data_IF_180072947911
#
_entry.id   IF_180072947911
#
_cell.length_a   1.000
_cell.length_b   1.000
_cell.length_c   1.000
_cell.angle_alpha   90.00
_cell.angle_beta   90.00
_cell.angle_gamma   90.00
#
_symmetry.space_group_name_H-M   'P 1'
#
loop_
_entity.id
_entity.type
_entity.pdbx_description
1 polymer ?
#
# COMPACT_ATOMS: atom_id res chain seq x y z
N UNK A 1 37.58 77.00 19.67
CA UNK A 1 38.10 76.30 20.30
C UNK A 1 36.78 74.94 19.62
N UNK A 2 37.00 74.62 18.39
CA UNK A 2 36.73 73.47 17.13
C UNK A 2 36.20 72.36 18.20
N UNK A 3 35.02 71.99 18.36
CA UNK A 3 34.71 70.29 18.69
C UNK A 3 34.40 69.85 17.29
N UNK A 4 34.63 68.80 16.65
CA UNK A 4 33.91 67.96 15.53
C UNK A 4 33.41 66.83 16.05
N UNK A 5 31.89 66.68 15.70
CA UNK A 5 31.59 65.51 16.41
C UNK A 5 31.50 64.41 14.93
N UNK A 6 31.63 63.49 14.93
CA UNK A 6 31.89 62.78 13.78
C UNK A 6 30.67 61.56 13.98
N UNK A 7 29.78 61.72 13.10
CA UNK A 7 28.65 60.67 12.86
C UNK A 7 28.67 59.26 12.11
N UNK A 8 28.64 58.61 13.06
CA UNK A 8 28.76 56.98 12.60
C UNK A 8 27.65 56.73 11.85
N UNK A 9 27.20 56.63 10.51
CA UNK A 9 26.35 55.68 10.22
C UNK A 9 26.77 54.49 9.89
N UNK A 10 25.59 53.49 10.63
CA UNK A 10 25.48 52.04 10.60
C UNK A 10 24.64 51.55 9.21
N UNK A 11 25.03 50.96 8.21
CA UNK A 11 24.40 50.46 7.28
C UNK A 11 23.84 49.23 7.90
N UNK A 12 22.36 49.21 8.03
CA UNK A 12 21.92 47.97 8.63
C UNK A 12 21.88 47.10 7.07
N UNK A 13 22.32 46.43 7.31
CA UNK A 13 22.26 44.95 5.70
C UNK A 13 20.71 44.22 6.44
N UNK A 14 19.70 44.47 5.49
CA UNK A 14 18.86 43.96 5.58
C UNK A 14 18.88 42.77 4.51
N UNK A 15 19.01 41.44 5.74
CA UNK A 15 19.15 39.87 4.85
C UNK A 15 17.57 39.91 4.70
N UNK A 16 17.90 39.93 3.15
CA UNK A 16 16.19 39.49 2.78
C UNK A 16 16.15 37.73 2.56
N UNK A 17 15.57 36.95 3.50
CA UNK A 17 15.55 35.70 3.36
C UNK A 17 14.17 35.55 2.22
N UNK A 18 15.20 35.12 0.85
CA UNK A 18 13.89 34.96 -0.25
C UNK A 18 13.72 33.59 0.55
N UNK A 19 12.57 33.32 1.16
CA UNK A 19 11.73 31.92 1.35
C UNK A 19 11.12 31.08 0.03
N UNK A 20 11.71 30.61 -0.64
CA UNK A 20 11.88 30.11 -2.17
C UNK A 20 10.68 29.66 -2.00
N UNK A 21 9.50 30.18 -2.21
CA UNK A 21 7.76 29.27 -2.24
C UNK A 21 8.61 28.03 -3.39
N UNK A 22 8.18 26.60 -3.05
CA UNK A 22 8.23 25.85 -3.80
C UNK A 22 6.88 25.90 -4.90
N UNK A 23 7.67 25.92 -5.83
CA UNK A 23 6.28 25.63 -7.13
C UNK A 23 5.88 24.59 -6.64
N UNK A 24 3.98 24.51 -6.51
CA UNK A 24 3.03 23.69 -7.34
C UNK A 24 3.83 22.60 -8.06
N UNK A 25 3.54 21.58 -7.80
CA UNK A 25 3.67 20.26 -8.72
C UNK A 25 2.76 19.31 -8.68
N UNK A 26 2.52 18.62 -10.10
CA UNK A 26 1.56 17.35 -10.07
C UNK A 26 3.08 16.55 -9.90
N UNK A 27 2.87 15.43 -8.66
CA UNK A 27 3.13 14.52 -8.63
C UNK A 27 2.67 12.95 -8.37
N UNK A 28 3.52 12.39 -9.85
CA UNK A 28 2.69 11.24 -9.89
C UNK A 28 3.04 9.96 -9.43
N UNK A 29 1.95 9.41 -8.20
CA UNK A 29 1.72 8.30 -7.99
C UNK A 29 1.50 7.40 -8.44
N UNK A 30 1.78 6.27 -8.27
CA UNK A 30 1.20 4.53 -8.28
C UNK A 30 1.07 4.04 -7.33
N UNK A 31 0.39 3.22 -6.96
CA UNK A 31 -0.25 2.73 -5.81
C UNK A 31 -1.07 1.24 -5.52
N UNK A 32 -1.12 0.67 -5.11
CA UNK A 32 -1.06 -0.47 -4.89
C UNK A 32 -2.77 -0.38 -3.91
N UNK A 33 -3.41 -1.43 -3.41
CA UNK A 33 -4.79 -1.51 -3.37
C UNK A 33 -4.79 -1.41 -2.06
N UNK A 34 -3.43 -2.29 -1.06
CA UNK A 34 -3.81 -2.19 0.42
C UNK A 34 -3.22 -1.44 1.07
N UNK A 35 -2.83 0.15 0.81
CA UNK A 35 -2.06 0.83 1.24
C UNK A 35 -3.20 2.20 0.83
N UNK A 36 -4.18 2.05 -0.05
CA UNK A 36 -4.65 3.11 -0.94
C UNK A 36 -5.82 3.74 0.18
N UNK A 37 -5.96 3.04 1.05
CA UNK A 37 -7.38 3.71 2.04
C UNK A 37 -6.61 4.41 2.66
N UNK A 38 -5.77 4.48 3.19
CA UNK A 38 -4.92 5.39 4.48
C UNK A 38 -4.17 6.57 3.26
N UNK A 39 -3.79 6.16 2.01
CA UNK A 39 -2.89 7.16 1.07
C UNK A 39 -4.41 8.07 0.94
N UNK A 40 -5.75 7.63 0.31
CA UNK A 40 -7.22 8.59 -0.21
C UNK A 40 -7.61 9.52 0.89
N UNK A 41 -6.76 8.87 1.90
CA UNK A 41 -7.83 9.49 3.75
C UNK A 41 -6.58 10.97 3.87
N UNK A 42 -5.58 10.63 3.47
CA UNK A 42 -4.12 11.63 3.66
C UNK A 42 -4.07 12.61 2.67
N UNK A 43 -3.67 12.29 1.72
CA UNK A 43 -3.70 12.84 -0.19
C UNK A 43 -4.32 14.47 0.56
N UNK A 44 -5.59 14.51 0.80
CA UNK A 44 -5.94 15.78 0.66
C UNK A 44 -5.48 16.74 1.72
N UNK A 45 -4.60 16.03 2.85
CA UNK A 45 -4.43 16.76 3.47
C UNK A 45 -2.47 17.24 3.14
N UNK A 46 -1.85 16.44 2.43
CA UNK A 46 -0.64 16.56 2.08
C UNK A 46 -0.74 17.57 1.28
N UNK A 47 -1.88 17.35 -0.09
CA UNK A 47 -2.09 18.95 -1.10
C UNK A 47 -1.89 19.93 -0.49
N UNK A 48 -2.82 20.30 0.49
CA UNK A 48 -3.05 21.45 1.53
C UNK A 48 -2.49 21.84 2.25
N UNK A 49 -0.91 21.47 2.59
CA UNK A 49 0.13 21.42 3.13
C UNK A 49 1.15 21.84 2.25
N UNK A 50 1.27 21.16 1.30
CA UNK A 50 2.02 21.06 0.47
C UNK A 50 2.47 22.39 -0.43
N UNK A 51 0.85 22.40 -1.24
CA UNK A 51 0.47 22.88 -2.20
C UNK A 51 0.76 22.26 -3.70
N UNK A 52 1.41 21.19 -3.52
CA UNK A 52 1.37 19.85 -4.50
C UNK A 52 0.02 19.34 -4.50
N UNK A 53 0.08 18.97 -6.06
CA UNK A 53 -1.36 18.11 -6.70
C UNK A 53 -0.99 16.21 -6.88
N UNK A 54 -1.67 15.89 -6.18
CA UNK A 54 -1.38 14.03 -6.60
C UNK A 54 -2.11 13.50 -7.37
N UNK A 55 -1.61 12.75 -8.50
CA UNK A 55 -2.44 12.23 -9.90
C UNK A 55 -1.67 10.43 -9.51
N UNK A 56 -2.91 10.42 -9.46
CA UNK A 56 -2.88 8.78 -8.84
C UNK A 56 -3.42 7.94 -9.88
N UNK A 57 -2.18 6.90 -10.49
CA UNK A 57 -2.82 5.20 -11.08
C UNK A 57 -2.29 4.62 -9.90
N UNK A 58 -3.40 3.68 -9.86
CA UNK A 58 -3.58 2.27 -9.24
C UNK A 58 -3.04 0.87 -10.01
N UNK A 59 -2.66 -0.13 -9.32
CA UNK A 59 -2.58 -1.23 -10.22
C UNK A 59 -1.79 -2.22 -9.10
N UNK A 60 -1.59 -3.50 -9.01
CA UNK A 60 -1.51 -4.19 -7.99
C UNK A 60 0.53 -3.75 -8.07
N UNK A 61 0.65 -4.42 -7.15
CA UNK A 61 2.23 -4.45 -6.73
C UNK A 61 2.71 -5.27 -7.64
N UNK A 62 2.25 -6.51 -7.93
CA UNK A 62 3.00 -7.78 -8.63
C UNK A 62 1.95 -8.66 -9.11
N UNK A 63 2.29 -9.39 -10.14
CA UNK A 63 1.56 -10.39 -11.13
C UNK A 63 1.49 -10.03 -12.28
N UNK A 64 0.19 -10.93 -13.08
CA UNK A 64 0.53 -10.78 -14.48
C UNK A 64 -0.03 -9.95 -15.78
N UNK A 65 -0.53 -8.95 -14.53
CA UNK A 65 -1.73 -8.13 -15.29
C UNK A 65 -0.51 -7.00 -15.74
N UNK A 66 -1.16 -6.79 -16.70
CA UNK A 66 -0.43 -5.47 -17.18
C UNK A 66 -0.48 -3.73 -16.93
N UNK A 67 -1.92 -3.83 -15.81
CA UNK A 67 -1.93 -2.71 -14.62
C UNK A 67 -1.15 -2.54 -13.91
N UNK A 68 -0.43 -3.74 -13.44
CA UNK A 68 0.79 -4.33 -12.32
C UNK A 68 1.71 -3.21 -12.52
N UNK A 69 2.16 -2.59 -11.37
CA UNK A 69 2.66 -1.08 -11.03
C UNK A 69 4.44 -1.64 -11.77
N UNK A 70 5.11 -3.10 -11.44
CA UNK A 70 6.04 -3.46 -12.09
C UNK A 70 5.95 -3.56 -13.88
N UNK A 71 4.89 -3.99 -13.82
CA UNK A 71 4.79 -4.04 -15.72
C UNK A 71 4.72 -2.78 -16.42
N UNK A 72 3.67 -1.99 -15.48
CA UNK A 72 3.09 -0.26 -15.99
C UNK A 72 5.00 0.37 -15.97
N UNK A 73 5.82 0.52 -14.92
CA UNK A 73 7.22 0.95 -14.91
C UNK A 73 8.53 0.20 -16.32
N UNK A 74 8.11 -1.15 -15.99
CA UNK A 74 8.70 -1.51 -16.99
C UNK A 74 8.54 -1.31 -18.77
N UNK A 75 7.22 -0.89 -18.88
CA UNK A 75 6.94 -0.09 -20.34
C UNK A 75 7.29 0.99 -20.39
N UNK A 76 7.78 2.16 -19.34
CA UNK A 76 8.01 3.19 -19.38
C UNK A 76 7.24 4.33 -18.76
N UNK A 77 6.05 3.67 -18.43
CA UNK A 77 4.83 4.79 -17.60
C UNK A 77 5.97 5.50 -17.01
N UNK A 78 5.47 6.71 -16.66
CA UNK A 78 5.82 7.67 -15.77
C UNK A 78 5.30 7.69 -14.31
N UNK A 79 6.29 7.78 -13.07
CA UNK A 79 5.64 8.31 -11.55
C UNK A 79 6.78 8.91 -10.94
N UNK A 80 6.47 9.41 -10.34
CA UNK A 80 7.22 10.40 -9.02
C UNK A 80 7.43 9.05 -7.83
N UNK A 81 6.42 8.49 -7.36
CA UNK A 81 6.11 7.65 -6.63
C UNK A 81 5.47 6.20 -6.49
N UNK A 82 6.29 5.21 -6.19
CA UNK A 82 5.50 3.83 -6.30
C UNK A 82 5.31 3.81 -4.41
N UNK A 83 4.17 3.73 -4.41
CA UNK A 83 3.30 2.87 -2.98
C UNK A 83 2.97 1.64 -2.99
N UNK A 84 3.76 0.26 -2.36
CA UNK A 84 3.30 -1.09 -3.18
C UNK A 84 4.18 -1.80 -1.95
N UNK A 85 3.59 -3.13 -1.87
CA UNK A 85 4.42 -4.37 -1.29
C UNK A 85 5.86 -3.97 -0.97
N UNK A 86 6.42 -3.71 -0.14
CA UNK A 86 7.90 -3.81 0.29
C UNK A 86 8.87 -5.08 -0.16
N UNK A 87 8.28 -5.91 -0.50
CA UNK A 87 9.40 -6.74 -0.99
C UNK A 87 9.05 -6.53 -2.40
N UNK A 88 8.30 -6.16 -3.52
CA UNK A 88 7.97 -5.74 -4.67
C UNK A 88 9.00 -4.35 -4.53
N UNK A 89 8.92 -3.44 -3.99
CA UNK A 89 9.42 -1.91 -4.03
C UNK A 89 11.10 -2.74 -4.26
N UNK A 90 11.79 -3.80 -2.84
CA UNK A 90 12.71 -4.02 -3.37
C UNK A 90 13.10 -4.95 -4.67
N UNK A 91 12.61 -5.45 -5.37
CA UNK A 91 12.39 -6.18 -6.67
C UNK A 91 12.84 -4.99 -7.85
N UNK A 92 11.76 -3.93 -7.40
CA UNK A 92 12.00 -2.68 -8.50
C UNK A 92 13.65 -2.06 -8.19
N UNK A 93 13.60 -2.43 -6.71
CA UNK A 93 14.76 -1.53 -6.64
C UNK A 93 16.65 -1.92 -7.78
N UNK A 94 16.15 -3.53 -7.56
CA UNK A 94 17.02 -4.49 -8.12
C UNK A 94 17.34 -4.01 -9.29
N UNK A 95 16.13 -4.03 -10.13
CA UNK A 95 15.70 -3.84 -11.19
C UNK A 95 16.21 -2.76 -11.78
N UNK A 96 16.50 -1.37 -10.30
CA UNK A 96 16.72 -0.08 -11.34
C UNK A 96 15.63 0.69 -11.55
N UNK A 97 14.38 0.15 -11.48
CA UNK A 97 12.90 0.53 -11.85
C UNK A 97 12.65 2.38 -10.59
N UNK A 98 13.23 1.58 -9.53
CA UNK A 98 13.20 2.78 -8.20
C UNK A 98 14.58 3.00 -7.85
N UNK A 99 14.70 3.69 -6.75
CA UNK A 99 15.95 4.72 -6.53
C UNK A 99 15.93 3.81 -4.80
N UNK A 100 16.64 2.42 -5.05
CA UNK A 100 16.32 1.33 -3.50
C UNK A 100 16.66 2.38 -2.24
N UNK A 101 17.70 3.23 -2.24
CA UNK A 101 18.20 4.26 -1.40
C UNK A 101 16.42 5.20 -0.54
N UNK A 102 15.56 5.59 -1.53
CA UNK A 102 14.52 6.03 -1.55
C UNK A 102 12.97 5.14 -0.55
N UNK A 103 13.47 4.04 -0.41
CA UNK A 103 12.51 3.32 0.13
C UNK A 103 12.34 3.51 1.25
N UNK A 104 11.03 3.97 1.74
CA UNK A 104 11.03 3.91 3.35
C UNK A 104 9.52 2.83 3.49
N UNK A 105 9.83 2.25 4.47
CA UNK A 105 8.51 1.26 5.02
C UNK A 105 7.98 2.08 5.63
N UNK A 106 6.44 1.78 5.29
CA UNK A 106 5.32 2.67 5.51
C UNK A 106 4.01 1.56 7.16
N UNK A 107 4.25 0.66 6.63
CA UNK A 107 3.21 -0.24 7.51
C UNK A 107 3.56 -1.56 7.30
N UNK A 108 3.11 -2.28 8.54
CA UNK A 108 2.93 -3.85 8.79
C UNK A 108 1.59 -4.17 8.27
N UNK A 109 1.44 -5.11 7.19
CA UNK A 109 -0.08 -5.24 6.23
C UNK A 109 0.08 -7.43 6.91
N UNK A 110 -1.17 -7.63 7.44
CA UNK A 110 -1.96 -9.37 7.50
C UNK A 110 -2.51 -9.71 6.34
N UNK A 111 -2.42 -10.68 6.13
CA UNK A 111 -3.55 -11.55 5.46
C UNK A 111 -4.81 -12.03 6.89
N UNK A 112 -5.99 -11.06 5.48
CA UNK A 112 -7.18 -11.82 6.81
C UNK A 112 -8.16 -13.14 6.05
N UNK A 113 -9.23 -13.42 6.57
CA UNK A 113 -10.10 -13.87 5.75
C UNK A 113 -11.64 -13.02 6.10
N UNK A 114 -12.25 -12.99 4.97
CA UNK A 114 -13.48 -12.55 5.07
C UNK A 114 -14.76 -14.21 4.59
N UNK A 115 -15.71 -14.13 5.11
CA UNK A 115 -16.76 -14.56 4.65
C UNK A 115 -18.33 -13.70 4.47
N UNK A 116 -19.14 -14.13 3.73
CA UNK A 116 -20.34 -13.42 3.23
C UNK A 116 -20.84 -12.63 4.59
N UNK A 117 -21.34 -11.43 4.32
CA UNK A 117 -22.38 -10.51 5.95
C UNK A 117 -23.34 -11.67 6.20
N UNK A 118 -23.35 -11.92 7.65
CA UNK A 118 -24.68 -12.71 8.24
C UNK A 118 -24.12 -14.49 7.57
N UNK A 119 -23.24 -14.98 7.20
CA UNK A 119 -22.43 -16.46 7.04
C UNK A 119 -21.77 -16.25 8.84
N UNK A 120 -21.68 -17.84 9.17
CA UNK A 120 -20.77 -18.20 9.98
C UNK A 120 -19.37 -17.47 9.87
N UNK A 121 -19.04 -17.24 11.19
CA UNK A 121 -17.60 -17.56 11.02
C UNK A 121 -16.87 -18.30 11.69
N UNK A 122 -15.84 -19.20 10.28
CA UNK A 122 -14.98 -20.04 11.06
C UNK A 122 -13.99 -19.62 11.52
N UNK A 123 -13.51 -20.99 12.48
CA UNK A 123 -12.70 -20.82 13.44
C UNK A 123 -10.99 -20.94 12.64
N UNK A 124 -10.46 -20.00 12.62
CA UNK A 124 -8.89 -19.45 11.98
C UNK A 124 -7.80 -19.72 13.22
N UNK A 125 -8.43 -19.67 14.49
CA UNK A 125 -7.82 -19.59 15.76
C UNK A 125 -6.04 -20.12 15.66
N UNK A 126 -5.94 -21.25 15.43
CA UNK A 126 -4.76 -21.96 15.06
C UNK A 126 -4.57 -22.57 13.66
N UNK A 127 -2.98 -23.16 13.57
CA UNK A 127 -2.97 -23.50 12.49
C UNK A 127 -4.34 -24.74 11.88
N UNK A 128 -4.16 -25.43 12.93
CA UNK A 128 -4.95 -26.66 12.81
C UNK A 128 -6.55 -26.22 12.15
N UNK A 129 -6.66 -25.41 13.18
CA UNK A 129 -8.25 -24.60 12.35
C UNK A 129 -8.28 -24.24 11.26
N UNK A 130 -7.17 -23.49 11.38
CA UNK A 130 -7.41 -22.75 9.55
C UNK A 130 -7.02 -23.49 8.89
N UNK A 131 -6.63 -24.94 8.93
CA UNK A 131 -6.28 -25.56 7.83
C UNK A 131 -7.48 -26.61 7.48
N UNK A 132 -8.51 -27.16 8.49
CA UNK A 132 -9.69 -27.54 8.77
C UNK A 132 -10.47 -26.93 8.02
N UNK A 133 -10.92 -25.62 8.29
CA UNK A 133 -11.55 -24.09 7.37
C UNK A 133 -11.40 -24.31 5.92
N UNK A 134 -10.11 -24.42 5.85
CA UNK A 134 -9.61 -24.33 4.40
C UNK A 134 -10.48 -25.45 3.31
N UNK A 135 -10.25 -26.76 4.23
CA UNK A 135 -10.14 -28.15 3.43
C UNK A 135 -11.78 -28.34 3.56
N UNK A 136 -12.68 -27.74 4.53
CA UNK A 136 -14.06 -28.16 4.66
C UNK A 136 -15.00 -26.58 4.01
N UNK A 137 -14.34 -25.57 3.42
CA UNK A 137 -14.62 -24.62 2.99
C UNK A 137 -15.02 -24.80 1.42
N UNK A 138 -16.52 -24.80 0.57
CA UNK A 138 -16.53 -25.04 -0.41
C UNK A 138 -16.15 -24.63 -1.83
N UNK A 139 -15.73 -23.05 -1.87
CA UNK A 139 -15.17 -22.46 -2.36
C UNK A 139 -14.42 -20.94 -1.75
N UNK A 140 -12.95 -20.80 -2.51
CA UNK A 140 -12.06 -19.78 -2.36
C UNK A 140 -11.78 -18.94 -3.19
N UNK A 141 -11.55 -17.67 -2.61
CA UNK A 141 -10.92 -16.19 -3.40
C UNK A 141 -9.96 -16.17 -2.84
N UNK A 142 -8.74 -15.52 -3.48
CA UNK A 142 -7.84 -14.76 -3.25
C UNK A 142 -7.65 -13.70 -4.44
N UNK A 143 -6.81 -13.02 -3.78
CA UNK A 143 -6.10 -11.92 -5.32
C UNK A 143 -5.73 -12.46 -5.83
N UNK A 144 -5.01 -12.00 -7.19
CA UNK A 144 -3.74 -11.66 -8.28
C UNK A 144 -2.54 -11.22 -7.59
N UNK A 145 -2.54 -10.54 -6.61
CA UNK A 145 -1.44 -10.01 -5.86
C UNK A 145 -0.78 -10.71 -4.99
N UNK A 146 0.39 -9.74 -4.02
CA UNK A 146 1.00 -10.51 -2.89
C UNK A 146 0.82 -11.53 -2.27
N UNK A 147 -0.71 -10.81 -1.40
CA UNK A 147 -1.29 -12.05 -0.28
C UNK A 147 -1.48 -13.60 -1.33
N UNK A 148 -2.29 -13.20 -2.36
CA UNK A 148 -3.04 -14.37 -3.05
C UNK A 148 -1.53 -15.52 -3.69
N UNK A 149 -0.42 -14.88 -4.60
CA UNK A 149 0.87 -15.31 -4.58
C UNK A 149 1.11 -16.16 -3.10
N UNK A 150 1.28 -15.49 -2.36
CA UNK A 150 1.80 -16.31 -1.18
C UNK A 150 1.02 -17.33 -1.22
N UNK A 151 -0.74 -17.24 -1.06
CA UNK A 151 -1.29 -18.03 -0.37
C UNK A 151 -1.17 -19.70 -0.87
N UNK A 152 -1.36 -19.40 -2.48
CA UNK A 152 -1.09 -20.33 -3.63
C UNK A 152 0.02 -20.87 -3.73
N UNK A 153 1.00 -20.32 -4.00
CA UNK A 153 2.50 -20.78 -4.26
C UNK A 153 3.19 -21.07 -3.11
N UNK A 154 2.78 -20.61 -1.58
CA UNK A 154 3.86 -20.77 -0.23
C UNK A 154 3.07 -21.71 0.86
N UNK A 155 1.59 -20.92 0.97
CA UNK A 155 1.12 -21.27 2.22
C UNK A 155 0.19 -22.70 1.70
N UNK A 156 -0.21 -22.70 0.56
CA UNK A 156 -1.30 -24.02 0.95
C UNK A 156 -0.38 -25.12 0.60
N UNK A 157 0.48 -25.45 -0.34
CA UNK A 157 1.87 -26.15 -0.30
C UNK A 157 2.42 -26.38 1.20
N UNK A 158 2.38 -25.48 2.07
CA UNK A 158 3.18 -25.56 3.63
C UNK A 158 2.02 -26.74 4.25
N UNK A 159 1.15 -26.00 4.52
CA UNK A 159 0.05 -26.86 5.11
C UNK A 159 -0.74 -28.33 4.49
N UNK A 160 -0.06 -28.80 3.06
CA UNK A 160 -0.56 -30.01 2.68
C UNK A 160 -1.58 -30.16 1.82
N UNK A 161 -2.16 -28.72 1.51
CA UNK A 161 -3.68 -28.32 0.96
C UNK A 161 -3.69 -28.20 -0.42
N UNK A 162 -3.07 -27.82 -0.98
CA UNK A 162 -2.64 -27.28 -2.23
C UNK A 162 -3.29 -28.27 -3.07
N UNK A 163 -3.57 -29.21 -3.50
CA UNK A 163 -4.33 -29.95 -4.61
C UNK A 163 -6.28 -29.89 -4.23
N UNK A 164 -6.02 -29.60 -2.81
CA UNK A 164 -8.12 -29.43 -2.56
C UNK A 164 -7.93 -28.37 -2.93
N UNK A 165 -7.02 -27.39 -2.85
CA UNK A 165 -7.20 -25.81 -3.08
C UNK A 165 -7.54 -25.60 -4.87
N UNK A 166 -6.67 -26.06 -5.31
CA UNK A 166 -6.38 -26.04 -6.75
C UNK A 166 -7.71 -26.62 -7.40
N UNK A 167 -8.75 -27.42 -7.15
CA UNK A 167 -10.36 -27.38 -7.64
C UNK A 167 -11.38 -26.63 -6.81
N UNK A 168 -11.01 -25.62 -5.89
CA UNK A 168 -11.62 -24.82 -5.61
C UNK A 168 -11.83 -23.48 -5.29
N UNK A 169 -10.32 -22.97 -5.81
CA UNK A 169 -10.05 -21.54 -5.38
C UNK A 169 -9.96 -21.25 -6.53
N UNK A 170 -10.40 -19.60 -6.62
CA UNK A 170 -10.67 -18.20 -7.70
C UNK A 170 -9.28 -17.51 -7.68
N UNK A 171 -8.68 -17.25 -8.65
CA UNK A 171 -7.59 -16.19 -8.28
C UNK A 171 -8.35 -15.28 -8.91
N UNK A 172 -8.80 -13.97 -7.90
CA UNK A 172 -9.99 -12.77 -8.65
C UNK A 172 -8.44 -11.74 -9.15
N UNK A 173 -8.64 -11.14 -10.23
CA UNK A 173 -8.13 -10.24 -10.76
C UNK A 173 -8.53 -8.41 -10.17
N UNK A 174 -7.49 -8.04 -9.10
CA UNK A 174 -7.83 -6.73 -8.56
C UNK A 174 -7.78 -5.58 -9.16
N UNK A 175 -8.95 -4.73 -8.87
CA UNK A 175 -8.72 -3.13 -9.46
C UNK A 175 -7.50 -2.79 -9.81
N UNK A 176 -7.65 -1.29 -11.36
CA UNK A 176 -8.61 -0.95 -11.61
C UNK A 176 -9.33 -1.91 -12.43
N UNK A 177 -8.99 -3.13 -13.67
CA UNK A 177 -9.84 -3.78 -14.37
C UNK A 177 -10.53 -5.12 -13.76
N UNK A 178 -10.43 -5.58 -12.44
CA UNK A 178 -11.17 -6.34 -12.04
C UNK A 178 -11.59 -5.87 -10.83
N UNK A 179 -11.80 -6.74 -9.92
CA UNK A 179 -12.58 -6.51 -8.45
C UNK A 179 -12.42 -6.87 -7.23
N UNK A 180 -12.55 -6.24 -5.92
CA UNK A 180 -11.69 -7.05 -4.70
C UNK A 180 -12.40 -7.97 -4.33
N UNK A 181 -11.50 -9.25 -3.77
CA UNK A 181 -12.12 -10.30 -3.14
C UNK A 181 -13.43 -9.88 -2.21
N UNK A 182 -13.64 -9.17 -1.36
CA UNK A 182 -14.53 -9.04 -0.75
C UNK A 182 -15.88 -9.06 -1.88
N UNK A 183 -15.56 -8.15 -2.89
CA UNK A 183 -16.87 -8.13 -3.99
C UNK A 183 -17.21 -9.58 -4.05
N UNK A 184 -16.71 -10.74 -4.50
CA UNK A 184 -16.71 -11.93 -5.21
C UNK A 184 -17.06 -12.08 -3.75
N UNK A 185 -16.88 -12.36 -2.59
CA UNK A 185 -17.47 -13.32 -1.36
C UNK A 185 -18.80 -12.41 -0.95
N UNK A 186 -18.80 -11.23 -1.29
CA UNK A 186 -19.99 -10.77 -0.88
C UNK A 186 -21.62 -10.81 -1.69
N UNK A 187 -21.52 -11.39 -2.89
CA UNK A 187 -22.26 -12.34 -3.78
C UNK A 187 -22.36 -12.94 -3.41
N UNK A 188 -21.60 -14.22 -2.73
CA UNK A 188 -22.11 -15.58 -2.45
C UNK A 188 -21.58 -16.38 -3.68
N UNK A 189 -20.23 -15.71 -4.42
CA UNK A 189 -19.49 -16.52 -6.05
C UNK A 189 -18.30 -16.73 -4.83
N UNK A 190 -17.80 -16.92 -3.82
CA UNK A 190 -16.68 -18.02 -3.12
C UNK A 190 -17.44 -17.88 -1.31
N UNK A 191 -17.56 -18.75 -0.89
CA UNK A 191 -17.43 -18.94 0.42
C UNK A 191 -16.45 -18.42 1.53
N UNK A 192 -15.85 -18.45 1.39
CA UNK A 192 -13.82 -17.50 2.11
C UNK A 192 -13.21 -16.69 1.40
N UNK A 193 -13.20 -15.74 1.68
CA UNK A 193 -12.41 -15.01 0.61
C UNK A 193 -11.09 -14.19 1.59
N UNK A 194 -9.95 -14.37 1.06
CA UNK A 194 -8.38 -13.92 1.58
C UNK A 194 -8.24 -12.68 0.67
N UNK A 195 -7.35 -11.71 1.38
CA UNK A 195 -6.98 -10.21 1.21
C UNK A 195 -5.93 -9.46 2.45
N UNK A 196 -5.33 -8.61 1.76
CA UNK A 196 -4.84 -7.66 2.93
C UNK A 196 -5.83 -7.64 3.96
N UNK A 197 -5.79 -7.33 5.51
CA UNK A 197 -6.51 -7.16 6.02
C UNK A 197 -7.20 -5.43 5.75
N UNK A 198 -6.72 -4.62 5.35
CA UNK A 198 -6.83 -3.24 4.95
C UNK A 198 -7.80 -3.47 3.92
N UNK A 199 -8.23 -4.27 2.77
CA UNK A 199 -8.90 -4.87 1.93
C UNK A 199 -10.48 -5.10 2.15
N UNK A 200 -10.12 -5.43 3.59
CA UNK A 200 -11.49 -6.47 4.02
C UNK A 200 -12.15 -5.71 4.67
N UNK A 201 -11.75 -5.73 5.51
CA UNK A 201 -12.30 -4.85 6.70
C UNK A 201 -13.62 -4.04 6.76
N UNK A 202 -13.33 -2.84 5.56
CA UNK A 202 -14.20 -1.56 5.31
C UNK A 202 -15.13 -1.89 4.23
N UNK A 203 -15.34 -3.39 3.79
CA UNK A 203 -16.11 -3.64 2.04
C UNK A 203 -17.64 -4.69 2.98
N UNK A 204 -18.40 -3.49 2.30
CA UNK A 204 -19.60 -3.56 2.75
C UNK A 204 -20.55 -5.02 2.44
N UNK A 205 -20.96 -6.22 2.71
CA UNK A 205 -21.78 -7.23 2.29
C UNK A 205 -20.90 -8.12 2.77
N UNK A 206 -19.51 -8.27 3.57
CA UNK A 206 -18.67 -9.35 4.61
C UNK A 206 -18.77 -8.78 5.24
N UNK A 207 -18.11 -10.01 6.07
CA UNK A 207 -17.76 -9.81 7.84
C UNK A 207 -16.09 -10.37 7.99
N UNK A 208 -15.59 -9.74 8.48
CA UNK A 208 -14.17 -10.06 8.50
C UNK A 208 -14.09 -11.20 9.78
N UNK A 209 -13.41 -11.90 9.53
CA UNK A 209 -13.30 -13.18 10.30
C UNK A 209 -12.06 -12.94 10.84
N UNK A 210 -11.06 -12.83 10.78
CA UNK A 210 -9.64 -12.44 11.53
C UNK A 210 -8.63 -12.02 10.61
N UNK A 211 -7.16 -11.98 11.09
CA UNK A 211 -6.35 -11.83 10.48
C UNK A 211 -5.66 -13.90 10.26
N UNK A 212 -5.37 -14.51 9.41
CA UNK A 212 -4.68 -15.92 9.82
C UNK A 212 -3.78 -16.31 10.63
N UNK A 213 -3.90 -17.20 11.23
CA UNK A 213 -2.83 -17.75 12.52
C UNK A 213 -0.99 -16.70 12.10
N UNK A 214 -0.49 -16.12 12.92
CA UNK A 214 0.46 -15.48 13.43
C UNK A 214 1.81 -15.85 12.49
N UNK A 215 1.84 -17.51 12.94
CA UNK A 215 2.90 -18.33 12.09
C UNK A 215 2.75 -18.87 10.99
N UNK A 216 1.81 -18.67 10.53
CA UNK A 216 1.28 -18.11 8.74
C UNK A 216 1.11 -16.91 8.09
N UNK A 217 1.83 -15.76 9.15
CA UNK A 217 2.16 -14.77 8.38
C UNK A 217 3.38 -14.57 7.60
N UNK A 218 2.90 -14.03 6.19
CA UNK A 218 4.62 -13.67 5.06
C UNK A 218 5.03 -12.62 5.70
N UNK A 219 5.24 -11.22 7.19
CA UNK A 219 5.63 -10.42 7.48
C UNK A 219 5.22 -9.28 6.51
N UNK A 220 4.44 -9.19 5.48
CA UNK A 220 4.16 -8.29 4.52
C UNK A 220 4.23 -6.91 4.97
N UNK A 221 4.65 -6.01 4.04
CA UNK A 221 4.84 -4.75 4.80
C UNK A 221 4.22 -3.54 3.29
N UNK A 222 3.92 -2.55 3.45
CA UNK A 222 3.91 -1.68 2.54
C UNK A 222 4.93 -0.66 2.33
N UNK A 223 5.51 -0.22 1.54
CA UNK A 223 6.52 0.84 1.59
C UNK A 223 6.17 1.98 0.10
N UNK A 224 6.38 3.15 0.18
CA UNK A 224 6.84 4.19 -0.52
C UNK A 224 8.60 4.42 -0.97
N UNK A 225 8.62 4.75 -2.30
CA UNK A 225 9.90 4.62 -3.29
C UNK A 225 9.57 5.87 -3.90
N UNK A 226 10.86 6.52 -4.18
CA UNK A 226 10.92 7.04 -5.28
C UNK A 226 10.79 6.62 -7.06
N UNK A 227 10.92 6.50 -8.01
CA UNK A 227 10.76 5.92 -9.64
C UNK A 227 12.31 6.05 -9.89
N UNK A 228 12.55 5.42 -10.55
CA UNK A 228 14.49 6.53 -11.02
C UNK A 228 14.52 7.44 -12.31
N UNK A 229 12.95 7.65 -12.58
CA UNK A 229 12.77 8.57 -13.80
C UNK A 229 12.00 9.83 -13.25
N UNK A 230 11.89 9.61 -11.05
CA UNK A 230 11.12 10.63 -10.67
C UNK A 230 11.20 12.07 -11.62
N UNK A 231 10.33 12.74 -11.76
CA UNK A 231 9.98 14.48 -12.12
C UNK A 231 10.76 15.37 -11.27
N UNK A 232 9.64 14.90 -9.74
CA UNK A 232 9.26 15.88 -8.80
C UNK A 232 9.81 14.72 -7.94
N UNK A 233 11.22 14.69 -7.76
CA UNK A 233 11.62 13.68 -6.50
C UNK A 233 11.36 14.80 -5.06
N UNK A 234 11.66 15.73 -4.78
CA UNK A 234 11.63 16.64 -3.73
C UNK A 234 10.02 16.38 -3.02
N UNK A 235 9.21 16.56 -3.76
CA UNK A 235 8.03 16.65 -3.64
C UNK A 235 7.58 14.86 -3.69
N UNK A 236 8.13 13.68 -4.33
CA UNK A 236 7.60 12.51 -4.27
C UNK A 236 8.30 12.31 -2.61
N UNK A 237 9.54 12.99 -2.15
CA UNK A 237 10.50 12.47 -1.06
C UNK A 237 9.18 12.98 0.62
N UNK A 238 8.81 14.32 0.17
CA UNK A 238 7.88 14.99 0.97
C UNK A 238 6.75 14.08 0.93
N UNK A 239 6.15 13.80 0.18
CA UNK A 239 4.79 12.47 0.33
C UNK A 239 4.96 11.58 1.18
N UNK A 240 6.56 10.85 0.61
CA UNK A 240 6.73 9.18 1.12
C UNK A 240 6.65 9.29 3.02
N UNK A 241 7.58 11.13 2.95
CA UNK A 241 8.18 11.29 4.72
C UNK A 241 6.71 11.51 5.19
N UNK A 242 5.76 12.21 4.61
CA UNK A 242 4.16 12.52 5.34
C UNK A 242 3.57 12.00 5.55
N UNK A 243 3.63 10.35 4.59
CA UNK A 243 2.95 9.07 4.52
C UNK A 243 3.51 8.08 6.06
N UNK A 244 4.63 8.54 6.35
CA UNK A 244 5.77 7.55 7.15
C UNK A 244 5.64 8.61 9.08
N UNK A 245 5.17 9.74 8.24
CA UNK A 245 5.36 10.49 9.65
C UNK A 245 4.28 9.96 11.22
N UNK A 246 4.65 10.19 12.26
CA UNK A 246 4.00 10.05 13.01
C UNK A 246 2.24 10.30 13.12
N UNK A 247 1.89 11.44 12.82
CA UNK A 247 0.65 11.65 11.88
C UNK A 247 -0.48 10.95 11.39
N UNK A 248 0.44 9.90 10.61
CA UNK A 248 -0.37 9.10 9.44
C UNK A 248 -0.66 7.85 10.49
N UNK A 249 -0.16 7.46 11.25
CA UNK A 249 -0.50 6.32 12.71
C UNK A 249 -1.97 6.68 12.61
N UNK A 250 -2.94 7.31 12.90
CA UNK A 250 -4.39 6.97 12.83
C UNK A 250 -4.82 6.40 11.68
N UNK A 251 -4.75 7.40 10.60
CA UNK A 251 -5.02 6.61 9.42
C UNK A 251 -4.62 5.54 9.01
N UNK A 252 -3.42 4.86 8.90
CA UNK A 252 -2.75 3.51 9.12
C UNK A 252 -3.32 2.01 9.85
N UNK A 253 -3.86 2.80 11.52
CA UNK A 253 -4.17 2.19 12.19
C UNK A 253 -5.78 1.84 11.85
N UNK A 254 -6.80 2.87 11.20
CA UNK A 254 -8.29 2.39 10.94
C UNK A 254 -8.24 1.95 9.76
N UNK A 255 -7.28 1.73 8.94
CA UNK A 255 -7.33 0.91 8.01
C UNK A 255 -6.69 -0.52 8.04
N UNK A 256 -6.53 -0.97 9.59
CA UNK A 256 -6.23 -2.25 9.73
C UNK A 256 -4.82 -3.27 9.35
N UNK A 257 -3.83 -1.34 9.29
CA UNK A 257 -2.22 -1.81 9.37
C UNK A 257 -2.01 -1.38 10.43
N UNK A 258 -0.57 -1.60 11.09
CA UNK A 258 0.25 -1.34 11.83
C UNK A 258 1.23 -0.79 11.72
N UNK A 259 1.59 0.93 11.70
CA UNK A 259 2.50 2.00 11.64
C UNK A 259 3.99 1.29 11.81
N UNK A 260 4.93 1.47 11.45
CA UNK A 260 6.54 1.40 11.46
C UNK A 260 7.22 2.35 11.56
#
# INVERSE_FOLDING_TARGET
MSSLARGLSSLGASVLLIAGAASAADVHVMISAGFYAVYAELGPAFERASGHRLVTTRGPSMGDSPEAIPARLARGETADVVILDGGSADDLGRRGLVRAASKVELARSLIGMAVRAGAAKPDIGSVEAFRSTLLAAKSVAYSDSGSGTYLSTTLFPKLGVADQMAGKSRKVRGPPSGEPVAAVVARGEAEIGFQQVSELIHVPGVTFVGAIPAELQPGFSFAGALTSNARQPDAGSALVRFLASPAAAPAILKAGLTPL
#
